data_IF_047063931506
#
_entry.id   IF_047063931506
#
_cell.length_a   1.000
_cell.length_b   1.000
_cell.length_c   1.000
_cell.angle_alpha   90.00
_cell.angle_beta   90.00
_cell.angle_gamma   90.00
#
_symmetry.space_group_name_H-M   'P 1'
#
loop_
_entity.id
_entity.type
_entity.pdbx_description
1 polymer ?
#
# COMPACT_ATOMS: atom_id res chain seq x y z
N UNK A 1 -4.03 -5.11 -11.56
CA UNK A 1 -2.56 -5.18 -12.12
C UNK A 1 -2.68 -3.90 -13.74
N UNK A 2 -3.07 -2.55 -13.64
CA UNK A 2 -3.28 -1.95 -14.72
C UNK A 2 -2.12 -1.82 -15.84
N UNK A 3 -2.30 -2.85 -16.99
CA UNK A 3 -1.00 -3.30 -17.87
C UNK A 3 -1.36 -2.19 -19.17
N UNK A 4 -1.95 -1.03 -18.82
CA UNK A 4 -2.35 0.23 -20.15
C UNK A 4 -1.98 1.72 -18.99
N UNK A 5 -1.37 2.17 -19.86
CA UNK A 5 -0.81 3.32 -18.80
C UNK A 5 -1.48 4.36 -19.36
N UNK A 6 -3.00 4.26 -20.00
CA UNK A 6 -3.94 4.97 -20.49
C UNK A 6 -4.49 5.86 -19.38
N UNK A 7 -4.92 7.33 -19.85
CA UNK A 7 -5.84 8.16 -18.79
C UNK A 7 -7.09 7.50 -18.20
N UNK A 8 -7.47 6.50 -19.51
CA UNK A 8 -9.00 5.89 -18.75
C UNK A 8 -8.62 4.98 -17.75
N UNK A 9 -7.51 4.60 -18.18
CA UNK A 9 -7.47 3.56 -16.94
C UNK A 9 -6.77 3.81 -15.34
N UNK A 10 -6.47 4.97 -15.51
CA UNK A 10 -5.96 5.57 -14.26
C UNK A 10 -7.12 6.05 -13.50
N UNK A 11 -7.68 6.50 -14.64
CA UNK A 11 -8.98 7.52 -13.75
C UNK A 11 -10.03 6.84 -13.32
N UNK A 12 -10.21 5.43 -13.54
CA UNK A 12 -11.18 4.43 -13.12
C UNK A 12 -10.44 4.33 -11.71
N UNK A 13 -8.95 3.96 -11.39
CA UNK A 13 -8.03 3.50 -10.62
C UNK A 13 -8.80 4.82 -9.46
N UNK A 14 -7.94 6.08 -10.04
CA UNK A 14 -8.91 7.13 -8.66
C UNK A 14 -10.17 7.20 -8.37
N UNK A 15 -11.13 6.96 -9.21
CA UNK A 15 -12.52 7.26 -9.12
C UNK A 15 -12.72 5.73 -8.05
N UNK A 16 -11.93 4.58 -8.38
CA UNK A 16 -12.56 3.42 -7.05
C UNK A 16 -11.66 3.70 -5.59
N UNK A 17 -10.35 4.59 -6.21
CA UNK A 17 -9.53 4.66 -4.83
C UNK A 17 -10.17 5.57 -3.71
N UNK A 18 -10.14 5.06 -2.22
CA UNK A 18 -10.73 5.87 -1.05
C UNK A 18 -9.98 7.35 -1.30
N UNK A 19 -10.70 8.08 -1.14
CA UNK A 19 -10.66 9.68 -1.53
C UNK A 19 -9.89 10.85 -0.65
N UNK A 20 -8.67 11.05 -1.25
CA UNK A 20 -7.72 11.90 -0.53
C UNK A 20 -7.60 13.37 -0.64
N UNK A 21 -7.41 14.41 0.23
CA UNK A 21 -7.30 15.38 0.34
C UNK A 21 -5.61 16.00 -0.66
N UNK A 22 -4.90 14.58 -0.69
CA UNK A 22 -4.08 15.43 -1.44
C UNK A 22 -3.67 14.02 -1.95
N UNK A 23 -2.64 13.94 -3.45
CA UNK A 23 -2.60 13.11 -4.12
C UNK A 23 -1.21 13.27 -4.74
N UNK A 24 0.08 12.39 -4.53
CA UNK A 24 1.15 12.54 -5.16
C UNK A 24 1.45 11.62 -6.05
N UNK A 25 2.70 11.76 -6.70
CA UNK A 25 3.28 10.67 -8.02
C UNK A 25 4.02 11.12 -8.25
N UNK A 26 5.32 10.40 -8.89
CA UNK A 26 6.51 10.41 -9.39
C UNK A 26 6.50 11.08 -10.69
N UNK A 27 5.43 12.29 -11.15
CA UNK A 27 5.69 12.57 -12.38
C UNK A 27 4.78 12.23 -13.54
N UNK A 28 4.51 11.38 -13.83
CA UNK A 28 4.63 11.01 -14.95
C UNK A 28 2.91 11.85 -15.38
N UNK A 29 2.93 12.36 -16.44
CA UNK A 29 2.70 13.02 -17.25
C UNK A 29 0.82 12.54 -17.19
N UNK A 30 0.37 11.75 -17.83
CA UNK A 30 -0.66 11.31 -17.18
C UNK A 30 -1.81 11.75 -15.98
N UNK A 31 -0.83 11.51 -15.00
CA UNK A 31 -1.51 12.02 -13.34
C UNK A 31 -2.14 13.57 -13.47
N UNK A 32 -1.62 14.66 -14.64
CA UNK A 32 -1.83 16.04 -14.58
C UNK A 32 -3.38 15.94 -14.61
N UNK A 33 -4.27 15.26 -16.07
CA UNK A 33 -5.08 15.26 -16.64
C UNK A 33 -5.96 14.29 -16.18
N UNK A 34 -5.46 13.82 -14.91
CA UNK A 34 -6.72 13.26 -13.70
C UNK A 34 -7.76 14.16 -13.04
N UNK A 35 -8.62 13.68 -12.86
CA UNK A 35 -9.78 14.26 -11.86
C UNK A 35 -9.54 13.65 -10.26
N UNK A 36 -9.15 14.54 -9.49
CA UNK A 36 -9.39 14.16 -8.40
C UNK A 36 -10.31 14.57 -7.15
N UNK A 37 -11.66 14.67 -7.86
CA UNK A 37 -12.71 14.69 -6.77
C UNK A 37 -12.15 15.70 -5.98
N UNK A 38 -12.09 17.00 -6.22
CA UNK A 38 -11.68 18.13 -5.70
C UNK A 38 -10.62 17.87 -4.05
N UNK A 39 -9.75 17.06 -4.73
CA UNK A 39 -8.38 16.66 -4.38
C UNK A 39 -7.61 17.80 -4.87
N UNK A 40 -6.06 18.24 -3.89
CA UNK A 40 -4.90 18.97 -4.37
C UNK A 40 -4.40 17.66 -5.47
N UNK A 41 -3.51 17.54 -6.41
CA UNK A 41 -2.50 17.20 -7.22
C UNK A 41 -1.12 17.51 -6.76
N UNK A 42 0.36 17.07 -6.63
CA UNK A 42 1.26 17.63 -6.89
C UNK A 42 2.65 16.10 -7.05
N UNK A 43 3.33 16.89 -7.96
CA UNK A 43 4.35 15.68 -7.90
C UNK A 43 5.66 16.10 -6.83
N UNK A 44 5.40 14.82 -6.38
CA UNK A 44 6.73 14.77 -5.40
C UNK A 44 7.82 14.87 -5.70
N UNK A 45 8.57 16.52 -5.46
CA UNK A 45 9.70 16.44 -5.69
C UNK A 45 10.53 15.70 -4.53
N UNK A 46 11.69 15.51 -5.68
CA UNK A 46 13.21 14.84 -4.60
C UNK A 46 12.68 13.66 -4.60
N UNK A 47 11.54 12.90 -4.67
CA UNK A 47 10.95 11.68 -4.38
C UNK A 47 11.07 11.11 -2.32
N UNK A 48 11.39 12.22 -2.03
CA UNK A 48 11.19 12.25 -0.53
C UNK A 48 10.01 11.47 0.06
N UNK A 49 8.64 11.90 -0.13
CA UNK A 49 7.87 10.93 0.25
C UNK A 49 7.72 9.43 -0.55
N UNK A 50 8.43 9.60 -1.52
CA UNK A 50 8.46 8.16 -2.11
C UNK A 50 8.92 6.75 -1.26
N UNK A 51 9.93 7.15 -0.63
CA UNK A 51 11.08 6.85 0.14
C UNK A 51 10.85 5.84 0.94
N UNK A 52 9.23 5.88 1.64
CA UNK A 52 8.48 5.13 2.98
C UNK A 52 7.80 4.11 1.67
N UNK A 53 7.04 4.43 0.38
CA UNK A 53 6.18 3.55 -0.52
C UNK A 53 7.22 2.54 -0.80
N UNK A 54 8.01 3.08 -1.24
CA UNK A 54 9.05 2.15 -1.88
C UNK A 54 9.96 0.81 -0.87
N UNK A 55 10.35 1.35 0.37
CA UNK A 55 10.69 0.51 1.48
C UNK A 55 9.28 -0.79 1.66
N UNK A 56 8.01 0.41 1.74
CA UNK A 56 6.57 -1.11 2.44
C UNK A 56 6.51 -1.53 1.23
N UNK A 57 6.51 -1.37 -0.06
CA UNK A 57 6.55 -2.35 -1.14
C UNK A 57 7.39 -3.15 -1.54
N UNK A 58 8.86 -2.74 -1.15
CA UNK A 58 9.84 -4.14 -1.25
C UNK A 58 9.78 -4.90 0.02
N UNK A 59 9.49 -4.69 1.68
CA UNK A 59 8.72 -5.54 2.82
C UNK A 59 7.94 -6.29 1.86
N UNK A 60 6.26 -5.53 1.60
CA UNK A 60 5.65 -6.14 1.16
C UNK A 60 5.81 -7.66 -0.07
N UNK A 61 6.62 -7.53 -0.54
CA UNK A 61 7.39 -8.72 -1.76
C UNK A 61 8.20 -9.64 -1.21
N UNK A 62 8.49 -9.01 0.53
CA UNK A 62 8.95 -10.56 0.91
C UNK A 62 8.12 -11.41 1.72
N UNK A 63 6.96 -10.15 1.72
CA UNK A 63 5.75 -11.30 2.67
C UNK A 63 4.82 -12.00 1.65
N UNK A 64 4.75 -11.17 0.85
CA UNK A 64 3.96 -11.98 -0.43
C UNK A 64 3.98 -12.84 -1.53
N UNK A 65 5.95 -12.49 -1.51
CA UNK A 65 6.53 -14.28 -1.93
C UNK A 65 6.19 -15.80 -1.55
N UNK A 66 5.41 -15.55 -0.44
CA UNK A 66 4.62 -16.85 -0.39
C UNK A 66 3.48 -16.71 -1.20
N UNK A 67 2.95 -16.29 -1.83
CA UNK A 67 1.95 -16.42 -2.60
C UNK A 67 2.22 -16.56 -4.29
N UNK A 68 3.45 -16.55 -4.30
CA UNK A 68 4.22 -16.54 -5.66
C UNK A 68 4.33 -18.53 -6.01
N UNK A 69 4.42 -18.93 -5.03
CA UNK A 69 4.35 -20.55 -4.22
C UNK A 69 3.57 -21.09 -3.97
N UNK A 70 2.87 -21.98 -4.83
CA UNK A 70 1.46 -22.53 -4.90
C UNK A 70 1.75 -23.77 -3.84
N UNK A 71 3.12 -24.28 -3.98
CA UNK A 71 3.06 -25.32 -2.82
C UNK A 71 3.39 -24.96 -1.46
N UNK A 72 3.49 -23.23 -0.87
CA UNK A 72 3.36 -22.51 0.17
C UNK A 72 2.38 -21.88 0.29
N UNK A 73 1.57 -21.82 -0.02
CA UNK A 73 0.54 -21.63 0.34
C UNK A 73 -0.28 -21.77 1.18
N UNK A 74 -0.16 -21.70 2.48
CA UNK A 74 -1.15 -22.18 3.68
C UNK A 74 -2.89 -22.01 3.32
N UNK A 75 -3.13 -20.80 3.00
CA UNK A 75 -4.29 -20.43 2.40
C UNK A 75 -5.22 -21.76 1.25
N UNK A 76 -5.97 -22.40 2.14
CA UNK A 76 -6.63 -23.91 0.89
C UNK A 76 -7.46 -23.58 0.20
N UNK A 77 -8.20 -21.58 0.22
CA UNK A 77 -8.99 -21.52 -0.33
C UNK A 77 -8.97 -19.87 -0.35
N UNK A 78 -9.94 -18.84 -1.42
CA UNK A 78 -9.41 -17.67 -1.70
C UNK A 78 -9.92 -16.90 -0.27
N UNK A 79 -10.98 -17.26 0.18
CA UNK A 79 -11.62 -16.80 1.91
C UNK A 79 -10.41 -16.57 2.77
N UNK A 80 -9.63 -17.69 3.05
CA UNK A 80 -8.61 -17.36 3.73
C UNK A 80 -7.78 -16.98 3.96
N UNK A 81 -7.41 -16.56 2.16
CA UNK A 81 -6.36 -15.83 1.83
C UNK A 81 -6.92 -14.27 2.22
N UNK A 82 -8.01 -14.28 1.63
CA UNK A 82 -8.74 -12.75 1.75
C UNK A 82 -8.72 -12.30 3.56
N UNK A 83 -9.02 -13.34 4.58
CA UNK A 83 -8.26 -13.16 6.05
C UNK A 83 -7.31 -12.88 6.53
N UNK A 84 -6.22 -13.51 5.78
CA UNK A 84 -4.90 -13.26 6.35
C UNK A 84 -4.05 -12.06 5.46
N UNK A 85 -4.56 -11.65 4.75
CA UNK A 85 -4.52 -10.55 3.91
C UNK A 85 -4.51 -9.38 4.17
N UNK A 86 -6.52 -9.57 5.21
CA UNK A 86 -6.87 -8.30 5.92
C UNK A 86 -6.17 -8.27 7.41
N UNK A 87 -6.18 -9.47 7.91
CA UNK A 87 -5.14 -9.39 9.40
C UNK A 87 -3.65 -9.38 8.96
N UNK A 88 -2.65 -9.15 8.23
CA UNK A 88 -1.76 -8.66 7.22
C UNK A 88 -1.63 -7.27 7.58
N UNK A 89 -2.60 -6.60 6.59
CA UNK A 89 -2.81 -4.91 6.30
C UNK A 89 -3.03 -4.21 7.90
N UNK A 90 -4.21 -5.05 8.46
CA UNK A 90 -4.02 -4.51 9.83
C UNK A 90 -2.75 -4.42 10.79
N UNK A 91 -1.93 -5.41 10.84
CA UNK A 91 -0.84 -5.26 11.68
C UNK A 91 0.18 -4.41 11.11
N UNK A 92 0.37 -4.27 9.40
CA UNK A 92 1.27 -3.48 9.17
C UNK A 92 0.78 -2.47 9.15
N UNK A 93 -0.30 -1.80 9.02
CA UNK A 93 -0.62 -0.55 9.28
C UNK A 93 -0.47 0.07 10.66
N UNK A 94 -0.51 -0.91 11.59
CA UNK A 94 -0.26 -0.31 13.22
C UNK A 94 0.48 -0.52 13.38
N UNK A 95 2.14 -1.38 12.87
CA UNK A 95 3.18 -1.24 13.39
C UNK A 95 4.08 -0.14 12.12
N UNK A 96 3.69 0.67 11.24
CA UNK A 96 3.53 1.57 10.59
C UNK A 96 3.87 2.79 11.67
N UNK A 97 2.32 3.28 11.81
CA UNK A 97 2.09 4.00 12.96
C UNK A 97 3.18 4.02 14.67
N UNK A 98 3.31 2.93 14.82
CA UNK A 98 4.04 2.33 16.06
C UNK A 98 5.54 3.27 16.03
N UNK A 99 5.97 2.16 14.32
CA UNK A 99 7.51 3.06 14.13
C UNK A 99 7.46 4.76 13.79
N UNK A 100 6.60 5.13 13.44
CA UNK A 100 6.91 6.75 13.41
C UNK A 100 6.52 7.49 14.78
N UNK A 101 6.15 7.18 15.55
CA UNK A 101 5.59 7.13 17.03
C UNK A 101 7.32 7.12 17.99
N UNK A 102 7.72 5.79 17.51
CA UNK A 102 8.77 5.38 18.22
C UNK A 102 10.07 4.52 17.57
N UNK A 103 10.77 5.70 16.52
CA UNK A 103 11.63 4.94 15.40
C UNK A 103 12.94 4.43 16.15
N UNK A 104 13.50 4.29 17.23
CA UNK A 104 14.34 3.67 17.72
C UNK A 104 13.92 2.59 18.48
N UNK A 105 12.76 1.83 18.46
CA UNK A 105 12.47 0.65 18.87
C UNK A 105 12.18 -0.27 17.49
N UNK A 106 12.53 -1.58 18.09
CA UNK A 106 12.34 -2.88 16.95
C UNK A 106 10.91 -2.80 16.98
N UNK A 107 10.09 -3.07 16.03
CA UNK A 107 8.43 -3.34 15.98
C UNK A 107 8.58 -4.80 14.74
N UNK A 108 7.86 -5.64 14.85
CA UNK A 108 7.62 -6.80 14.06
C UNK A 108 6.22 -6.99 13.91
N UNK A 109 6.00 -7.44 12.41
CA UNK A 109 4.10 -7.74 12.29
C UNK A 109 3.64 -8.30 13.74
N UNK A 110 3.87 -8.94 13.95
CA UNK A 110 2.98 -10.39 14.45
C UNK A 110 2.89 -9.53 16.36
N UNK A 111 3.72 -8.61 16.46
CA UNK A 111 3.59 -7.96 17.68
C UNK A 111 1.78 -7.03 17.98
N UNK A 112 1.56 -6.82 16.56
CA UNK A 112 0.47 -6.29 16.39
C UNK A 112 -0.71 -7.50 15.98
N UNK A 113 -0.93 -8.27 16.62
CA UNK A 113 -2.04 -9.35 16.35
C UNK A 113 -2.93 -8.89 17.41
N UNK A 114 -2.80 -8.43 18.57
CA UNK A 114 -3.44 -8.55 19.27
C UNK A 114 -3.98 -6.78 19.87
N UNK A 115 -5.09 -6.24 19.63
CA UNK A 115 -5.54 -4.52 20.28
C UNK A 115 -4.52 -4.38 21.64
N UNK A 116 -3.86 -3.94 21.34
CA UNK A 116 -3.27 -3.13 22.89
C UNK A 116 -4.07 -2.45 23.18
N UNK A 117 -4.39 -2.66 24.56
CA UNK A 117 -5.35 -1.98 25.12
C UNK A 117 -4.94 -0.63 25.60
#
# INVERSE_FOLDING_TARGET
MVWERTRQAFQVLVDLAPKARHYFSDGLETYTLLWYHGGHYQVSEGKTDTFAVEADNAEFRHYLARLARSSRCFSRCPYALICSLRLFIYCFNHRQLYKRQYPAYPAHVKDFLYPQY
#
